data_IF_879502342044
#
_entry.id   IF_879502342044
#
_cell.length_a   1.000
_cell.length_b   1.000
_cell.length_c   1.000
_cell.angle_alpha   90.00
_cell.angle_beta   90.00
_cell.angle_gamma   90.00
#
_symmetry.space_group_name_H-M   'P 1'
#
loop_
_entity.id
_entity.type
_entity.pdbx_description
1 polymer ?
#
# COMPACT_ATOMS: atom_id res chain seq x y z
N UNK A 1 18.45 7.67 13.73
CA UNK A 1 18.05 6.57 13.48
C UNK A 1 16.78 7.19 12.44
N UNK A 2 16.23 7.12 11.63
CA UNK A 2 15.08 7.98 10.66
C UNK A 2 13.68 7.07 10.74
N UNK A 3 12.96 8.61 11.27
CA UNK A 3 11.52 7.82 12.11
C UNK A 3 10.88 7.80 10.18
N UNK A 4 10.69 6.63 9.74
CA UNK A 4 10.12 6.92 8.51
C UNK A 4 8.65 6.22 8.54
N UNK A 5 8.37 6.10 9.20
CA UNK A 5 6.69 5.56 9.77
C UNK A 5 5.42 6.25 9.80
N UNK A 6 5.57 7.54 9.52
CA UNK A 6 4.50 8.25 9.61
C UNK A 6 3.74 8.90 8.38
N UNK A 7 4.11 8.35 6.85
CA UNK A 7 3.55 8.81 5.89
C UNK A 7 2.35 7.45 5.54
N UNK A 8 0.84 8.05 5.23
CA UNK A 8 0.39 7.78 4.61
C UNK A 8 0.01 7.01 3.34
N UNK A 9 1.39 7.73 2.82
CA UNK A 9 1.48 6.82 0.96
C UNK A 9 2.91 6.55 1.52
N UNK A 10 3.69 5.40 0.86
CA UNK A 10 4.67 4.59 1.10
C UNK A 10 4.88 3.66 0.03
N UNK A 11 6.16 4.15 -0.85
CA UNK A 11 6.77 2.93 -1.85
C UNK A 11 8.36 3.16 -1.44
N UNK A 12 8.17 1.89 -1.01
CA UNK A 12 9.17 1.20 -0.63
C UNK A 12 9.65 -0.56 -1.05
N UNK A 13 11.16 -0.86 -0.62
CA UNK A 13 11.35 -2.38 -1.28
C UNK A 13 11.03 -2.90 -0.05
N UNK A 14 10.64 -3.17 1.46
CA UNK A 14 10.79 -3.85 2.15
C UNK A 14 8.80 -4.38 2.26
N UNK A 15 9.35 -5.50 2.93
CA UNK A 15 7.46 -6.12 3.41
C UNK A 15 6.51 -5.29 4.22
N UNK A 16 6.04 -5.20 4.29
CA UNK A 16 4.51 -4.96 5.24
C UNK A 16 3.67 -6.05 5.76
N UNK A 17 3.10 -6.04 7.17
CA UNK A 17 2.35 -6.01 8.20
C UNK A 17 1.22 -5.88 7.91
N UNK A 18 -0.01 -5.88 7.04
CA UNK A 18 -1.29 -5.58 7.10
C UNK A 18 -1.83 -6.03 8.53
N UNK A 19 -1.65 -6.24 9.32
CA UNK A 19 -2.20 -6.31 10.82
C UNK A 19 -1.04 -5.24 11.02
N UNK A 20 -0.11 -4.49 11.29
CA UNK A 20 0.30 -3.73 11.93
C UNK A 20 0.07 -2.57 11.62
N UNK A 21 -0.54 -2.55 10.06
CA UNK A 21 -1.03 -1.21 9.71
C UNK A 21 -2.70 -1.23 9.87
N UNK A 22 -3.17 -2.10 9.93
CA UNK A 22 -4.77 -1.72 10.33
C UNK A 22 -4.11 -1.52 11.96
N UNK A 23 -3.58 -1.77 13.05
CA UNK A 23 -3.18 -0.66 14.32
C UNK A 23 -3.10 0.14 14.19
N UNK A 24 -2.31 0.81 13.44
CA UNK A 24 -1.74 1.87 12.58
C UNK A 24 -2.97 2.74 12.85
N UNK A 25 -3.67 2.34 11.61
CA UNK A 25 -4.77 3.08 11.45
C UNK A 25 -6.11 3.46 12.70
N UNK A 26 -6.32 2.30 13.22
CA UNK A 26 -7.42 1.96 14.57
C UNK A 26 -6.80 3.54 15.61
N UNK A 27 -5.72 3.90 15.56
CA UNK A 27 -5.19 5.18 16.51
C UNK A 27 -5.17 6.55 15.64
N UNK A 28 -5.28 6.56 14.42
CA UNK A 28 -5.77 8.00 13.64
C UNK A 28 -6.97 8.13 14.40
N UNK A 29 -8.38 7.55 14.49
CA UNK A 29 -9.41 8.05 15.44
C UNK A 29 -10.17 7.24 15.91
N UNK A 30 -11.10 7.55 17.27
CA UNK A 30 -11.77 6.77 18.00
C UNK A 30 -12.93 6.80 17.10
N UNK A 31 -13.27 7.69 16.27
CA UNK A 31 -14.49 7.24 15.64
C UNK A 31 -14.40 6.08 14.30
N UNK A 32 -13.24 5.60 14.14
CA UNK A 32 -13.12 4.37 12.77
C UNK A 32 -14.06 2.95 13.90
N UNK A 33 -15.26 2.93 12.81
CA UNK A 33 -16.34 2.20 12.90
C UNK A 33 -15.66 0.30 12.06
N UNK A 34 -15.13 0.79 11.43
CA UNK A 34 -14.86 -0.01 10.64
C UNK A 34 -13.17 0.19 8.77
N UNK A 35 -12.81 -0.63 8.98
CA UNK A 35 -11.31 -1.19 7.74
C UNK A 35 -12.04 -1.90 7.15
N UNK A 36 -11.32 -1.49 5.82
CA UNK A 36 -11.57 -2.28 4.70
C UNK A 36 -10.15 -2.15 4.10
N UNK A 37 -9.44 -3.25 3.68
CA UNK A 37 -8.20 -3.70 3.08
C UNK A 37 -8.14 -4.09 1.78
N UNK A 38 -7.18 -4.03 0.41
CA UNK A 38 -7.32 -4.49 -0.33
C UNK A 38 -5.71 -5.15 0.19
N UNK A 39 -5.50 -6.19 -0.73
CA UNK A 39 -4.27 -6.61 -0.58
C UNK A 39 -3.61 -7.74 -1.50
N UNK A 40 -3.18 -6.44 -2.77
CA UNK A 40 -2.39 -7.43 -3.86
C UNK A 40 -1.14 -8.23 -3.18
N UNK A 41 -1.25 -9.50 -4.34
CA UNK A 41 0.42 -10.50 -3.98
C UNK A 41 0.75 -10.75 -5.52
N UNK A 42 1.71 -11.20 -5.36
CA UNK A 42 2.68 -12.22 -6.46
C UNK A 42 2.11 -13.29 -6.39
N UNK A 43 1.02 -13.70 -7.96
CA UNK A 43 0.52 -14.50 -8.75
C UNK A 43 1.39 -15.29 -9.30
N UNK A 44 1.44 -16.88 -9.53
CA UNK A 44 2.57 -17.72 -10.16
C UNK A 44 1.75 -17.85 -11.50
N UNK A 45 0.36 -17.39 -11.75
CA UNK A 45 -0.20 -17.60 -13.93
C UNK A 45 -0.74 -16.08 -13.78
N UNK A 46 0.11 -15.64 -15.20
CA UNK A 46 -0.13 -14.61 -16.04
C UNK A 46 0.06 -14.60 -16.77
N UNK A 47 -1.65 -14.81 -17.68
CA UNK A 47 -1.58 -14.96 -19.36
C UNK A 47 -1.22 -15.94 -20.17
N UNK A 48 -1.31 -17.29 -18.90
CA UNK A 48 -1.36 -18.41 -19.75
C UNK A 48 0.19 -18.57 -19.44
N UNK A 49 1.04 -18.14 -18.46
CA UNK A 49 2.99 -18.24 -18.04
C UNK A 49 2.49 -18.26 -16.76
N UNK A 50 3.48 -18.83 -16.11
CA UNK A 50 4.35 -19.24 -14.85
C UNK A 50 4.98 -18.27 -15.24
N UNK A 51 4.84 -17.33 -14.11
CA UNK A 51 5.86 -16.54 -13.82
C UNK A 51 6.77 -17.08 -12.24
N UNK A 52 7.77 -16.40 -11.96
CA UNK A 52 8.24 -16.89 -10.73
C UNK A 52 8.52 -16.07 -9.75
N UNK A 53 8.84 -14.17 -10.49
CA UNK A 53 8.72 -13.04 -9.74
C UNK A 53 8.31 -12.15 -10.73
N UNK A 54 7.71 -11.05 -9.38
CA UNK A 54 7.24 -9.79 -10.49
C UNK A 54 8.24 -8.58 -10.50
N UNK A 55 8.60 -7.86 -10.98
CA UNK A 55 9.77 -6.64 -10.94
C UNK A 55 9.07 -5.89 -11.03
N UNK A 56 9.00 -4.31 -10.26
CA UNK A 56 8.32 -3.10 -10.24
C UNK A 56 9.26 -1.74 -10.10
N UNK A 57 8.67 -1.18 -10.97
CA UNK A 57 9.72 0.12 -11.44
C UNK A 57 9.00 1.35 -10.83
N UNK A 58 9.25 2.69 -10.58
CA UNK A 58 8.72 3.64 -10.45
C UNK A 58 9.13 4.66 -10.54
N UNK A 59 8.66 5.76 -11.30
CA UNK A 59 9.26 7.30 -10.89
C UNK A 59 8.93 8.12 -9.97
N UNK A 60 10.49 8.28 -9.49
CA UNK A 60 10.41 9.19 -7.97
C UNK A 60 10.04 10.37 -8.03
N UNK A 61 8.93 10.51 -6.55
CA UNK A 61 8.26 11.71 -6.93
C UNK A 61 7.05 11.95 -7.27
N UNK A 62 6.64 11.35 -8.73
CA UNK A 62 5.49 11.41 -9.19
C UNK A 62 4.47 10.60 -8.73
N UNK A 63 5.00 9.01 -8.44
CA UNK A 63 4.16 8.27 -8.08
C UNK A 63 3.50 8.26 -6.28
N UNK A 64 4.41 8.69 -5.78
CA UNK A 64 4.00 9.34 -4.34
C UNK A 64 2.71 10.75 -4.42
N UNK A 65 3.01 11.39 -5.24
CA UNK A 65 1.89 12.56 -5.71
C UNK A 65 0.59 12.15 -6.09
N UNK A 66 0.48 11.08 -6.91
CA UNK A 66 -0.46 10.65 -7.45
C UNK A 66 -1.06 9.80 -6.49
N UNK A 67 -0.79 8.92 -5.67
CA UNK A 67 -1.26 8.30 -4.50
C UNK A 67 -1.39 9.03 -3.43
N UNK A 68 -1.07 10.41 -3.16
CA UNK A 68 -1.49 11.43 -2.31
C UNK A 68 -3.18 11.64 -2.99
N UNK A 69 -2.81 12.51 -4.55
CA UNK A 69 -4.03 12.69 -4.83
C UNK A 69 -5.37 11.98 -4.76
N UNK A 70 -5.01 10.75 -4.71
CA UNK A 70 -6.14 9.59 -4.72
C UNK A 70 -6.72 9.63 -3.50
N UNK A 71 -5.36 9.58 -2.23
CA UNK A 71 -6.17 9.46 -0.75
C UNK A 71 -7.07 10.44 -0.67
N UNK A 72 -6.57 11.94 -0.67
CA UNK A 72 -7.03 13.21 -0.86
C UNK A 72 -8.52 13.00 -1.45
N UNK A 73 -8.56 12.19 -3.04
CA UNK A 73 -10.01 12.64 -3.46
C UNK A 73 -11.05 11.40 -2.93
N UNK A 74 -10.21 10.21 -2.09
CA UNK A 74 -10.98 9.23 -1.71
C UNK A 74 -11.57 9.74 -0.40
N UNK A 75 -11.06 10.58 0.44
CA UNK A 75 -11.40 11.33 1.53
C UNK A 75 -12.47 11.87 1.12
N UNK A 76 -12.00 12.45 0.07
CA UNK A 76 -13.20 13.86 -0.09
C UNK A 76 -14.69 13.54 -0.82
N UNK A 77 -14.58 12.15 -1.75
CA UNK A 77 -15.65 11.85 -2.42
C UNK A 77 -16.39 10.50 -1.69
N UNK A 78 -15.88 10.17 -0.61
CA UNK A 78 -16.71 8.92 0.09
C UNK A 78 -17.25 9.34 1.47
N UNK A 79 -15.60 10.09 2.30
CA UNK A 79 -16.09 11.15 3.47
C UNK A 79 -15.64 9.72 4.18
N UNK A 80 -14.49 9.10 4.16
CA UNK A 80 -13.47 7.69 4.52
C UNK A 80 -13.22 8.60 5.73
N UNK A 81 -12.55 8.31 7.17
CA UNK A 81 -11.85 9.15 7.99
C UNK A 81 -10.45 8.99 7.57
N UNK A 82 -9.51 8.33 7.17
CA UNK A 82 -8.63 8.17 7.05
C UNK A 82 -8.48 6.96 5.81
N UNK A 83 -6.72 7.08 5.41
CA UNK A 83 -6.56 6.00 4.29
C UNK A 83 -5.08 5.75 3.99
N UNK A 84 -4.58 4.96 4.13
CA UNK A 84 -3.32 4.41 3.99
C UNK A 84 -3.21 4.07 2.69
N UNK A 85 -1.75 3.94 1.46
CA UNK A 85 -1.68 3.21 0.72
C UNK A 85 -0.30 2.97 0.43
N UNK A 86 0.27 1.69 0.78
CA UNK A 86 2.11 1.46 0.24
C UNK A 86 2.11 0.49 -0.52
N UNK A 87 3.19 0.56 -1.21
CA UNK A 87 3.03 -0.09 -2.47
C UNK A 87 5.00 -0.52 -2.67
N UNK A 88 5.01 -1.64 -2.72
CA UNK A 88 6.59 -2.32 -3.00
C UNK A 88 6.87 -2.02 -4.25
N UNK A 89 8.81 -2.20 -4.44
CA UNK A 89 8.73 -1.82 -5.45
C UNK A 89 10.18 -2.58 -5.82
N UNK A 90 10.95 -2.92 -6.72
CA UNK A 90 11.88 -4.13 -6.75
C UNK A 90 11.42 -5.42 -7.15
N UNK A 91 12.11 -6.46 -6.85
CA UNK A 91 11.98 -7.96 -7.32
C UNK A 91 10.88 -8.54 -5.97
N UNK A 92 9.71 -8.89 -6.50
CA UNK A 92 8.55 -9.49 -5.59
C UNK A 92 8.44 -10.72 -5.66
N UNK A 93 8.52 -12.12 -4.79
CA UNK A 93 7.93 -13.80 -5.15
C UNK A 93 6.91 -13.45 -5.08
N UNK A 94 6.39 -14.65 -5.58
CA UNK A 94 5.14 -15.11 -5.80
C UNK A 94 4.44 -15.81 -4.35
N UNK A 95 3.47 -15.01 -3.77
CA UNK A 95 2.92 -15.08 -2.26
C UNK A 95 3.27 -14.16 -1.82
N UNK A 96 4.23 -13.06 -2.25
CA UNK A 96 4.50 -11.81 -1.39
C UNK A 96 3.46 -10.57 -1.33
N UNK A 97 3.79 -9.71 -0.41
CA UNK A 97 2.80 -8.86 -0.89
C UNK A 97 3.33 -7.85 -1.82
N UNK A 98 2.34 -6.79 -2.52
CA UNK A 98 2.62 -6.06 -3.11
C UNK A 98 1.97 -4.05 -3.21
N UNK A 99 0.93 -4.55 -2.54
CA UNK A 99 0.18 -3.22 -2.04
C UNK A 99 -0.76 -3.28 -0.95
#
# INVERSE_FOLDING_TARGET
>A
MSTTTDSKIRIQLEDFSVTDEIEVMKKVSRNIGGITTFLGTGRELSKGESITQLNFEHYPKMAEKKLEEIRVKAIKDYGIIDMSIIHRIGPIEIGENIV
#
